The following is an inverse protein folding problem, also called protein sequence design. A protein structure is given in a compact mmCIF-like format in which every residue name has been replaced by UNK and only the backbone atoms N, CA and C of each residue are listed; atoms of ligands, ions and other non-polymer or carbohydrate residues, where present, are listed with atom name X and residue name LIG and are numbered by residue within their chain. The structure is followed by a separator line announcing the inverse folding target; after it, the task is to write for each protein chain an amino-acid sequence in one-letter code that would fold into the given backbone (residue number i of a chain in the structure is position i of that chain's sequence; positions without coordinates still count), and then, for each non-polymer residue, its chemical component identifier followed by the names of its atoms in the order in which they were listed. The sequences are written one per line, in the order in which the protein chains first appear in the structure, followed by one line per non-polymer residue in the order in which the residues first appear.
data_IF_480060583550
#
_entry.id   IF_480060583550
#
_cell.length_a   1.000
_cell.length_b   1.000
_cell.length_c   1.000
_cell.angle_alpha   90.00
_cell.angle_beta   90.00
_cell.angle_gamma   90.00
#
_symmetry.space_group_name_H-M   'P 1'
#
loop_
_entity.id
_entity.type
_entity.pdbx_description
1 polymer ?
#
# COMPACT_ATOMS: atom_id res chain seq x y z
N UNK A 1 12.47 16.58 -14.45
CA UNK A 1 12.80 17.72 -13.94
C UNK A 1 12.20 19.07 -15.26
N UNK A 2 11.17 19.50 -15.05
CA UNK A 2 10.26 20.29 -15.63
C UNK A 2 11.06 21.51 -15.32
N UNK A 3 11.88 22.30 -16.56
CA UNK A 3 12.35 23.56 -16.32
C UNK A 3 11.10 24.41 -16.70
N UNK A 4 9.95 23.96 -17.23
CA UNK A 4 8.95 25.20 -17.62
C UNK A 4 8.62 25.69 -16.10
N UNK A 5 8.65 24.95 -15.17
CA UNK A 5 8.35 25.22 -13.91
C UNK A 5 8.94 26.52 -13.44
N UNK A 6 10.21 26.26 -13.22
CA UNK A 6 11.32 27.34 -13.13
C UNK A 6 11.32 28.53 -14.16
N UNK A 7 10.83 28.46 -15.34
CA UNK A 7 11.05 29.68 -16.43
C UNK A 7 8.99 30.59 -16.20
N UNK A 8 8.48 29.82 -16.12
CA UNK A 8 7.44 30.58 -15.84
C UNK A 8 7.13 30.90 -14.22
N UNK A 9 7.53 30.52 -13.20
CA UNK A 9 7.95 31.22 -11.68
C UNK A 9 8.64 32.57 -12.13
N UNK A 10 9.81 32.05 -12.74
CA UNK A 10 11.11 33.62 -12.92
C UNK A 10 9.94 34.70 -13.87
N UNK A 11 9.05 34.28 -14.75
CA UNK A 11 8.61 35.68 -15.43
C UNK A 11 7.30 35.90 -15.11
N UNK A 12 6.54 34.70 -13.91
CA UNK A 12 5.74 35.86 -13.19
C UNK A 12 5.51 36.75 -11.89
N UNK A 13 7.42 36.07 -11.06
CA UNK A 13 7.84 37.49 -10.83
C UNK A 13 8.67 38.50 -11.54
N UNK A 14 8.31 38.58 -12.83
CA UNK A 14 8.87 39.21 -13.46
C UNK A 14 10.50 39.66 -13.42
N UNK A 15 11.35 38.72 -12.88
CA UNK A 15 12.82 38.71 -12.63
C UNK A 15 13.52 38.49 -13.73
N UNK A 16 14.38 39.51 -14.42
CA UNK A 16 14.88 38.78 -15.55
C UNK A 16 16.53 38.27 -15.25
N UNK A 17 17.16 37.19 -16.16
CA UNK A 17 17.98 36.25 -15.71
C UNK A 17 19.43 36.76 -15.12
N UNK A 18 19.50 38.01 -15.33
CA UNK A 18 20.63 39.09 -15.12
C UNK A 18 20.39 38.64 -13.85
N UNK A 19 19.20 39.30 -13.50
CA UNK A 19 19.10 39.74 -11.80
C UNK A 19 19.12 38.21 -10.95
N UNK A 20 18.40 37.23 -11.32
CA UNK A 20 18.35 36.05 -11.22
C UNK A 20 19.06 35.51 -10.54
N UNK A 21 20.28 35.16 -11.68
CA UNK A 21 21.78 34.70 -11.64
C UNK A 21 22.71 35.33 -10.86
N UNK A 22 22.56 36.49 -10.15
CA UNK A 22 23.78 37.63 -9.57
C UNK A 22 24.15 37.03 -8.14
N UNK A 23 25.69 36.75 -8.12
CA UNK A 23 25.87 35.84 -6.98
C UNK A 23 25.64 34.88 -6.57
N UNK A 24 24.99 34.18 -7.90
CA UNK A 24 24.94 32.47 -7.99
C UNK A 24 25.66 31.57 -8.95
N UNK A 25 25.45 32.41 -10.48
CA UNK A 25 25.96 31.59 -11.51
C UNK A 25 26.23 32.94 -12.57
N UNK A 26 26.98 32.65 -14.11
CA UNK A 26 26.74 33.12 -14.74
C UNK A 26 25.29 33.56 -15.65
N UNK A 27 25.27 34.55 -16.40
CA UNK A 27 24.18 34.57 -17.06
C UNK A 27 23.80 33.46 -18.41
N UNK A 28 25.06 32.93 -18.86
CA UNK A 28 25.40 31.92 -19.89
C UNK A 28 24.75 30.58 -19.18
N UNK A 29 24.84 29.95 -18.03
CA UNK A 29 24.81 29.25 -17.13
C UNK A 29 23.41 29.09 -17.19
N UNK A 30 22.74 30.09 -16.50
CA UNK A 30 20.88 30.41 -16.51
C UNK A 30 20.59 30.04 -17.78
N UNK A 31 21.02 30.72 -18.92
CA UNK A 31 20.14 30.45 -20.12
C UNK A 31 20.35 29.52 -20.67
N UNK A 32 21.71 28.29 -20.88
CA UNK A 32 21.93 27.11 -21.12
C UNK A 32 21.09 26.20 -20.52
N UNK A 33 20.64 26.03 -18.93
CA UNK A 33 19.50 25.89 -18.36
C UNK A 33 18.37 26.00 -19.03
N UNK A 34 18.02 27.06 -18.75
CA UNK A 34 16.89 27.39 -19.26
C UNK A 34 16.13 26.94 -21.12
N UNK A 35 17.25 27.62 -22.05
CA UNK A 35 16.87 26.98 -23.21
C UNK A 35 17.38 25.79 -23.80
N UNK A 36 18.48 25.19 -23.31
CA UNK A 36 18.79 24.14 -23.47
C UNK A 36 19.04 23.24 -22.81
N UNK A 37 18.44 22.82 -21.35
CA UNK A 37 18.30 22.16 -20.85
C UNK A 37 19.41 21.38 -19.86
N UNK A 38 20.81 22.29 -20.25
CA UNK A 38 21.24 21.75 -19.41
C UNK A 38 21.83 22.01 -17.80
N UNK A 39 21.64 20.92 -16.78
CA UNK A 39 21.45 20.92 -15.56
C UNK A 39 22.87 21.21 -14.98
N UNK A 40 22.41 22.90 -14.06
CA UNK A 40 23.74 23.39 -13.21
C UNK A 40 24.10 22.68 -12.03
N UNK A 41 25.18 22.43 -11.89
CA UNK A 41 25.31 21.63 -9.69
C UNK A 41 24.26 21.89 -9.60
N UNK A 42 24.08 21.06 -8.35
CA UNK A 42 22.58 21.07 -7.67
C UNK A 42 22.90 22.56 -6.53
N UNK A 43 23.84 22.51 -6.32
CA UNK A 43 24.10 23.98 -5.31
C UNK A 43 23.85 25.23 -5.95
N UNK A 44 24.19 25.54 -7.31
CA UNK A 44 23.47 26.34 -8.38
C UNK A 44 22.10 26.15 -8.28
N UNK A 45 21.59 24.95 -8.87
CA UNK A 45 20.25 24.62 -8.92
C UNK A 45 19.46 25.40 -7.90
N UNK A 46 19.45 24.80 -6.21
CA UNK A 46 19.06 24.92 -5.23
C UNK A 46 18.83 26.70 -4.83
N UNK A 47 20.06 27.30 -4.86
CA UNK A 47 20.18 28.63 -4.57
C UNK A 47 19.03 29.82 -5.75
N UNK A 48 19.57 29.05 -6.72
CA UNK A 48 18.17 29.79 -7.74
C UNK A 48 16.88 29.71 -7.88
N UNK A 49 16.55 28.30 -6.99
CA UNK A 49 15.12 27.89 -6.83
C UNK A 49 15.23 28.56 -5.81
N UNK A 50 15.74 28.94 -4.74
CA UNK A 50 15.50 29.41 -2.99
C UNK A 50 14.79 31.15 -3.87
N UNK A 51 15.67 31.63 -4.63
CA UNK A 51 15.25 33.05 -5.11
C UNK A 51 14.22 33.08 -5.33
N UNK A 52 13.75 32.23 -6.28
CA UNK A 52 12.48 32.08 -7.01
C UNK A 52 10.80 31.49 -5.72
N UNK A 53 11.10 31.71 -4.34
CA UNK A 53 10.74 30.83 -3.58
C UNK A 53 9.98 29.24 -3.83
N UNK A 54 11.51 28.71 -4.52
CA UNK A 54 11.29 26.98 -4.86
C UNK A 54 11.98 26.28 -4.12
N UNK A 55 11.60 25.11 -4.05
CA UNK A 55 12.34 23.91 -3.94
C UNK A 55 12.82 23.61 -4.92
N UNK A 56 14.01 22.50 -4.45
CA UNK A 56 14.23 21.74 -5.74
C UNK A 56 13.58 20.84 -6.57
N UNK A 57 12.53 20.13 -6.00
CA UNK A 57 11.34 19.55 -4.99
C UNK A 57 10.20 19.78 -6.42
N UNK A 58 10.02 21.37 -6.52
CA UNK A 58 9.11 22.20 -7.19
C UNK A 58 9.03 21.96 -8.79
N UNK A 59 10.50 21.53 -8.92
CA UNK A 59 10.53 21.63 -10.21
C UNK A 59 10.21 20.13 -10.87
N UNK A 60 9.80 19.80 -10.39
CA UNK A 60 9.43 18.02 -10.68
C UNK A 60 7.17 17.90 -10.21
N UNK A 61 6.98 19.11 -9.96
CA UNK A 61 5.34 18.65 -9.47
C UNK A 61 4.40 18.71 -10.67
N UNK A 62 5.14 19.20 -12.11
CA UNK A 62 3.94 19.27 -12.96
C UNK A 62 4.34 17.63 -13.92
N UNK A 63 5.18 17.13 -13.34
CA UNK A 63 5.68 15.60 -13.92
C UNK A 63 4.68 14.70 -13.32
N UNK A 64 4.22 13.26 -13.83
CA UNK A 64 3.46 12.42 -13.88
C UNK A 64 5.03 11.76 -13.11
N UNK A 65 6.05 12.30 -13.83
CA UNK A 65 7.09 11.40 -13.67
C UNK A 65 8.14 11.86 -13.06
N UNK A 66 7.93 12.62 -12.20
CA UNK A 66 8.35 12.82 -10.95
C UNK A 66 8.51 11.74 -9.45
N UNK A 67 9.61 11.05 -9.12
CA UNK A 67 9.66 10.09 -7.87
C UNK A 67 9.05 10.27 -6.83
N UNK A 68 8.80 12.25 -6.56
CA UNK A 68 8.53 12.36 -5.02
C UNK A 68 6.54 12.21 -5.85
N UNK A 69 6.49 12.85 -6.29
CA UNK A 69 4.95 12.64 -6.90
C UNK A 69 4.41 11.31 -6.68
N UNK A 70 4.83 10.82 -7.70
CA UNK A 70 4.49 8.85 -7.63
C UNK A 70 4.66 8.28 -6.83
N UNK A 71 5.56 8.66 -5.90
CA UNK A 71 5.66 8.12 -4.29
C UNK A 71 4.14 8.62 -3.33
N UNK A 72 4.11 9.61 -3.66
CA UNK A 72 2.71 10.28 -2.79
C UNK A 72 1.45 9.73 -3.18
N UNK A 73 1.85 9.61 -4.67
CA UNK A 73 0.26 8.85 -5.34
C UNK A 73 0.67 7.55 -4.36
N UNK A 74 1.27 6.53 -4.54
CA UNK A 74 1.07 5.55 -4.41
C UNK A 74 1.29 4.61 -2.78
N UNK A 75 1.67 6.24 -2.09
CA UNK A 75 1.51 6.01 -0.77
C UNK A 75 0.51 5.98 -0.38
N UNK A 76 -0.34 6.58 -0.89
CA UNK A 76 -1.86 7.53 -0.68
C UNK A 76 -3.00 6.24 -1.36
N UNK A 77 -2.28 5.31 -2.38
CA UNK A 77 -2.95 4.60 -3.00
C UNK A 77 -3.00 3.21 -1.73
N UNK A 78 -1.89 2.86 -0.87
CA UNK A 78 -1.51 2.06 -0.13
C UNK A 78 -2.13 2.04 1.20
N UNK A 79 -2.60 2.97 1.44
CA UNK A 79 -3.11 3.66 2.54
C UNK A 79 -4.93 3.09 2.20
N UNK A 80 -5.05 3.47 1.12
CA UNK A 80 -6.75 3.67 0.29
C UNK A 80 -7.05 1.91 0.49
N UNK A 81 -5.90 1.15 -0.21
CA UNK A 81 -6.15 -0.03 -0.14
C UNK A 81 -6.66 -0.66 0.85
N UNK A 82 -5.49 -0.59 1.89
CA UNK A 82 -5.38 -0.86 3.62
C UNK A 82 -7.04 -0.65 4.26
N UNK A 83 -7.36 -0.03 3.59
CA UNK A 83 -9.03 0.52 4.34
C UNK A 83 -10.41 0.13 3.41
N UNK A 84 -9.47 -0.71 2.72
CA UNK A 84 -10.50 -0.96 1.72
C UNK A 84 -11.77 -0.56 0.71
N UNK A 85 -11.09 1.17 0.48
CA UNK A 85 -11.38 2.41 0.13
C UNK A 85 -11.18 2.02 -1.67
N UNK A 86 -11.71 1.22 -2.26
CA UNK A 86 -11.60 0.72 -3.80
C UNK A 86 -11.98 2.04 -4.45
N UNK A 87 -12.57 2.59 -4.30
CA UNK A 87 -13.28 3.97 -5.01
C UNK A 87 -12.23 4.73 -5.21
N UNK A 88 -11.30 4.70 -3.89
CA UNK A 88 -10.30 5.72 -4.23
C UNK A 88 -8.97 5.25 -4.64
N UNK A 89 -8.64 4.01 -4.05
CA UNK A 89 -7.33 3.19 -5.00
C UNK A 89 -7.86 3.00 -6.21
N UNK A 90 -8.79 3.47 -6.61
CA UNK A 90 -9.39 3.40 -8.16
C UNK A 90 -8.82 4.33 -9.03
N UNK A 91 -8.76 5.45 -8.43
CA UNK A 91 -8.87 7.23 -8.41
C UNK A 91 -7.61 7.27 -8.66
N UNK A 92 -7.11 7.09 -7.73
CA UNK A 92 -5.47 6.99 -7.16
C UNK A 92 -4.68 6.53 -8.12
N UNK A 93 -5.21 5.40 -8.76
CA UNK A 93 -4.10 4.36 -9.25
C UNK A 93 -4.47 4.91 -11.00
N UNK A 94 -5.67 5.74 -11.49
CA UNK A 94 -5.82 6.17 -12.59
C UNK A 94 -5.13 6.85 -13.44
N UNK A 95 -5.18 6.94 -14.67
CA UNK A 95 -4.04 7.51 -15.55
C UNK A 95 -2.60 7.19 -15.52
N UNK A 96 -2.45 6.46 -13.91
CA UNK A 96 -0.98 6.14 -14.01
C UNK A 96 -0.44 5.19 -14.99
N UNK A 97 0.55 5.49 -15.58
CA UNK A 97 0.90 4.53 -17.35
C UNK A 97 2.26 4.16 -16.50
N UNK A 98 2.58 2.82 -16.42
CA UNK A 98 3.70 1.67 -15.82
C UNK A 98 4.77 2.33 -16.77
N UNK A 99 4.77 2.74 -17.69
CA UNK A 99 6.29 2.64 -18.54
C UNK A 99 7.07 4.35 -18.13
N UNK A 100 6.38 4.95 -17.62
CA UNK A 100 6.95 6.51 -16.87
C UNK A 100 7.04 6.42 -15.52
N UNK A 101 6.70 5.28 -14.90
CA UNK A 101 7.90 4.74 -13.32
C UNK A 101 9.38 4.44 -13.81
N UNK A 102 9.81 5.53 -13.96
CA UNK A 102 11.44 5.11 -13.74
C UNK A 102 12.08 4.03 -12.55
N UNK A 103 12.01 4.60 -11.50
CA UNK A 103 12.32 4.09 -10.43
C UNK A 103 11.38 2.66 -10.32
N UNK A 104 12.28 1.42 -9.94
CA UNK A 104 11.99 0.00 -9.96
C UNK A 104 10.87 -0.25 -8.57
N UNK A 105 11.74 0.62 -7.29
CA UNK A 105 10.70 0.17 -6.02
C UNK A 105 9.37 0.81 -6.06
N UNK A 106 9.26 2.06 -7.00
CA UNK A 106 7.96 2.67 -6.91
C UNK A 106 7.38 1.79 -8.57
N UNK A 107 8.06 0.94 -9.10
CA UNK A 107 7.37 0.20 -10.10
C UNK A 107 6.85 -1.02 -9.66
N UNK A 108 7.46 -1.28 -8.90
CA UNK A 108 7.05 -3.05 -7.87
C UNK A 108 5.74 -2.25 -7.33
N UNK A 109 5.67 -1.25 -6.63
CA UNK A 109 4.97 -0.77 -5.53
C UNK A 109 3.45 -0.51 -6.60
N UNK A 110 4.05 0.45 -7.64
CA UNK A 110 2.60 0.19 -8.52
C UNK A 110 1.85 -1.05 -8.91
N UNK A 111 2.63 -1.90 -8.96
CA UNK A 111 2.55 -3.15 -10.17
C UNK A 111 2.01 -3.82 -8.67
N UNK A 112 2.07 -4.28 -7.53
CA UNK A 112 1.45 -4.58 -6.66
C UNK A 112 0.06 -4.43 -6.37
N UNK A 113 0.17 -2.88 -5.78
CA UNK A 113 -1.11 -2.05 -5.76
C UNK A 113 -2.77 -2.15 -6.58
N UNK A 114 -1.90 -2.26 -8.01
CA UNK A 114 -2.59 -2.38 -8.69
C UNK A 114 -2.96 -4.19 -9.01
N UNK A 115 -2.13 -4.99 -8.91
CA UNK A 115 -2.42 -6.04 -8.96
C UNK A 115 -3.93 -6.49 -7.95
N UNK A 116 -3.51 -6.47 -6.60
CA UNK A 116 -4.22 -6.76 -5.43
C UNK A 116 -5.55 -5.86 -5.62
N UNK A 117 -5.57 -4.84 -5.94
CA UNK A 117 -7.07 -3.82 -6.62
C UNK A 117 -7.88 -4.87 -7.28
N UNK A 118 -7.18 -5.27 -8.69
CA UNK A 118 -7.71 -6.27 -9.34
C UNK A 118 -8.21 -7.34 -8.99
N UNK A 119 -7.47 -8.26 -8.65
CA UNK A 119 -7.55 -9.38 -7.27
C UNK A 119 -9.21 -8.85 -6.50
N UNK A 120 -9.32 -8.03 -5.65
CA UNK A 120 -9.95 -8.17 -4.44
C UNK A 120 -11.31 -7.64 -4.96
N UNK A 121 -11.41 -6.86 -5.97
CA UNK A 121 -12.59 -6.28 -7.21
C UNK A 121 -13.13 -6.90 -7.51
N UNK A 122 -12.67 -8.10 -8.43
CA UNK A 122 -13.13 -9.11 -9.52
C UNK A 122 -12.84 -8.39 -11.03
N UNK A 123 -12.79 -7.42 -11.28
CA UNK A 123 -12.35 -6.23 -12.20
C UNK A 123 -12.08 -7.00 -13.49
N UNK A 124 -10.69 -7.10 -13.15
CA UNK A 124 -9.88 -7.84 -14.36
C UNK A 124 -8.82 -8.32 -13.79
N UNK A 125 -8.93 -9.89 -14.14
CA UNK A 125 -7.98 -11.15 -13.16
C UNK A 125 -7.03 -11.33 -13.87
N UNK A 126 -7.31 -11.46 -15.12
CA UNK A 126 -5.84 -11.12 -16.35
C UNK A 126 -4.69 -10.44 -15.57
N UNK A 127 -5.39 -9.20 -16.06
CA UNK A 127 -4.39 -7.51 -15.36
C UNK A 127 -3.66 -8.57 -14.16
N UNK A 128 -4.66 -8.45 -13.13
CA UNK A 128 -4.43 -8.90 -11.76
C UNK A 128 -2.80 -10.15 -11.73
N UNK A 129 -3.02 -10.89 -12.56
CA UNK A 129 -1.84 -11.49 -12.57
C UNK A 129 -0.41 -11.22 -13.37
N UNK A 130 -0.60 -11.05 -14.71
CA UNK A 130 0.29 -9.88 -15.28
C UNK A 130 0.81 -9.03 -14.23
N UNK A 131 0.27 -8.73 -13.20
CA UNK A 131 0.78 -7.11 -12.27
C UNK A 131 2.01 -7.97 -11.16
N UNK A 132 1.47 -9.17 -10.85
CA UNK A 132 2.56 -9.90 -9.99
C UNK A 132 3.03 -10.99 -10.72
N UNK A 133 3.84 -11.31 -12.23
CA UNK A 133 4.48 -11.79 -13.01
C UNK A 133 5.02 -10.80 -13.40
N UNK A 134 5.08 -9.56 -13.41
CA UNK A 134 6.13 -8.47 -13.47
C UNK A 134 6.93 -8.03 -12.56
N UNK A 135 6.61 -8.25 -11.80
CA UNK A 135 7.24 -8.20 -10.45
C UNK A 135 8.33 -9.44 -10.25
N UNK A 136 7.97 -10.79 -9.93
CA UNK A 136 8.25 -11.94 -10.16
C UNK A 136 9.48 -12.06 -11.18
N UNK A 137 9.20 -12.03 -12.32
CA UNK A 137 10.01 -12.41 -13.76
C UNK A 137 10.31 -11.19 -14.08
N UNK A 138 10.65 -9.95 -13.87
CA UNK A 138 11.31 -8.75 -14.30
C UNK A 138 11.99 -7.75 -13.31
N UNK A 139 11.23 -7.55 -12.41
CA UNK A 139 11.45 -6.51 -11.48
C UNK A 139 12.32 -6.48 -9.93
N UNK A 140 11.73 -8.21 -9.80
CA UNK A 140 12.54 -8.52 -8.65
C UNK A 140 12.93 -10.01 -8.91
N UNK A 141 13.35 -10.27 -10.00
CA UNK A 141 13.71 -11.64 -10.42
C UNK A 141 14.50 -12.40 -9.27
N UNK A 142 15.62 -11.82 -8.26
CA UNK A 142 16.04 -12.47 -7.34
C UNK A 142 15.23 -13.13 -6.10
N UNK A 143 14.07 -12.28 -6.20
CA UNK A 143 12.79 -12.57 -4.78
C UNK A 143 14.06 -11.74 -4.00
N UNK A 144 14.52 -10.73 -3.69
CA UNK A 144 15.05 -10.21 -2.57
C UNK A 144 13.97 -9.34 -1.79
N UNK A 145 12.97 -8.88 -2.33
CA UNK A 145 12.73 -7.48 -1.66
C UNK A 145 10.96 -8.32 -1.26
N UNK A 146 10.44 -7.52 -0.32
CA UNK A 146 8.75 -7.20 0.26
C UNK A 146 7.89 -7.62 -0.65
N UNK A 147 8.05 -7.20 -1.89
CA UNK A 147 7.15 -6.74 -3.11
C UNK A 147 6.99 -8.26 -3.98
N UNK A 148 7.80 -9.12 -3.81
CA UNK A 148 8.20 -10.42 -4.05
C UNK A 148 6.97 -11.19 -3.35
N UNK A 149 6.92 -11.08 -1.93
CA UNK A 149 6.13 -11.58 -0.90
C UNK A 149 4.84 -11.33 -1.04
N UNK A 150 4.50 -9.75 -1.44
CA UNK A 150 3.64 -9.38 -1.66
C UNK A 150 2.90 -9.98 -3.06
N UNK A 151 3.73 -10.28 -4.24
CA UNK A 151 2.93 -10.78 -5.34
C UNK A 151 2.76 -12.02 -4.65
N UNK A 152 3.28 -12.83 -4.46
CA UNK A 152 2.99 -14.06 -3.76
C UNK A 152 1.28 -14.01 -3.17
N UNK A 153 1.20 -13.28 -2.08
CA UNK A 153 -0.29 -12.75 -1.29
C UNK A 153 -1.09 -12.73 -2.46
N UNK A 154 -0.80 -11.57 -3.55
CA UNK A 154 -1.70 -11.28 -4.66
C UNK A 154 -2.24 -12.85 -5.93
N UNK A 155 -1.02 -13.56 -6.09
CA UNK A 155 -1.49 -14.76 -6.54
C UNK A 155 -1.97 -16.06 -5.82
N UNK A 156 -1.75 -15.73 -4.25
CA UNK A 156 -2.38 -16.90 -3.57
C UNK A 156 -4.04 -16.27 -3.64
N UNK A 157 -4.34 -14.98 -3.60
CA UNK A 157 -5.86 -14.58 -3.60
C UNK A 157 -6.22 -14.60 -4.81
N UNK A 158 -5.82 -14.05 -6.01
CA UNK A 158 -6.19 -14.65 -6.98
C UNK A 158 -6.17 -16.01 -7.45
N UNK A 159 -5.53 -17.20 -6.88
CA UNK A 159 -6.29 -18.56 -7.37
C UNK A 159 -7.48 -18.78 -6.17
N UNK A 160 -7.40 -18.57 -5.15
CA UNK A 160 -8.36 -18.07 -4.41
C UNK A 160 -9.41 -18.03 -4.44
N UNK A 161 -9.64 -16.71 -5.25
CA UNK A 161 -10.86 -16.46 -6.55
C UNK A 161 -11.32 -17.43 -6.78
N UNK A 162 -10.48 -18.37 -7.79
CA UNK A 162 -10.38 -19.28 -9.07
C UNK A 162 -11.14 -20.22 -8.55
N UNK A 163 -11.04 -20.54 -6.82
CA UNK A 163 -11.41 -21.85 -6.28
C UNK A 163 -10.05 -22.92 -6.44
N UNK A 164 -9.20 -22.24 -6.68
CA UNK A 164 -7.83 -22.99 -6.98
C UNK A 164 -7.54 -23.51 -6.00
N UNK A 165 -7.54 -24.06 -4.61
CA UNK A 165 -6.97 -24.09 -3.59
C UNK A 165 -5.82 -24.18 -3.75
N UNK A 166 -5.32 -25.61 -4.19
CA UNK A 166 -3.78 -26.11 -4.00
C UNK A 166 -3.02 -24.68 -4.32
N UNK A 167 -2.87 -24.48 -5.46
CA UNK A 167 -2.58 -23.56 -5.87
C UNK A 167 -2.17 -22.21 -5.11
N UNK A 168 -2.94 -21.69 -4.47
CA UNK A 168 -3.40 -20.64 -3.65
C UNK A 168 -2.02 -21.21 -2.21
N UNK A 169 -2.48 -22.36 -1.90
CA UNK A 169 -2.29 -22.72 -0.43
C UNK A 169 -0.40 -22.69 -0.98
N UNK A 170 0.03 -22.78 -2.04
CA UNK A 170 1.53 -22.54 -2.49
C UNK A 170 2.03 -21.74 -2.06
N UNK A 171 1.22 -20.67 -2.88
CA UNK A 171 1.90 -19.18 -2.75
C UNK A 171 1.53 -18.77 -1.21
N UNK A 172 0.95 -19.03 -0.44
CA UNK A 172 0.53 -18.62 1.11
C UNK A 172 1.36 -19.58 1.64
N UNK A 173 1.86 -20.64 1.37
CA UNK A 173 2.93 -21.45 2.16
C UNK A 173 4.37 -20.38 1.66
N UNK A 174 5.05 -20.29 0.63
CA UNK A 174 5.97 -19.41 0.21
C UNK A 174 5.97 -17.78 1.68
N UNK A 175 5.34 -17.32 1.56
CA UNK A 175 5.04 -16.02 2.28
C UNK A 175 4.78 -16.58 3.89
N UNK A 176 3.88 -17.31 4.41
CA UNK A 176 4.41 -17.91 5.45
C UNK A 176 5.63 -18.30 5.83
N UNK A 177 6.32 -19.06 5.11
CA UNK A 177 8.19 -19.26 5.36
C UNK A 177 9.11 -17.79 5.38
N UNK A 178 8.70 -17.12 4.56
CA UNK A 178 8.65 -15.75 5.07
C UNK A 178 8.86 -15.11 6.16
N UNK A 179 7.56 -15.02 6.56
CA UNK A 179 7.04 -14.15 7.72
C UNK A 179 7.97 -15.30 9.13
N UNK A 180 7.95 -16.45 9.26
CA UNK A 180 8.46 -17.34 9.86
C UNK A 180 10.19 -16.78 9.97
N UNK A 181 10.78 -16.95 9.28
CA UNK A 181 12.12 -17.21 9.34
C UNK A 181 12.54 -15.27 9.78
N UNK A 182 11.42 -14.34 9.58
CA UNK A 182 11.64 -12.98 9.93
C UNK A 182 10.68 -12.48 10.93
N UNK A 183 10.59 -13.80 12.21
CA UNK A 183 9.46 -13.14 13.14
C UNK A 183 10.39 -12.51 14.29
N UNK A 184 11.56 -12.85 14.66
CA UNK A 184 12.27 -12.19 15.55
C UNK A 184 12.75 -10.80 15.22
N UNK A 185 12.58 -10.48 13.89
CA UNK A 185 13.43 -9.07 13.27
C UNK A 185 12.26 -8.11 13.82
N UNK A 186 12.69 -6.84 14.78
CA UNK A 186 12.55 -6.08 15.18
C UNK A 186 13.01 -4.98 14.07
N UNK A 187 11.48 -4.35 13.49
CA UNK A 187 11.35 -3.36 12.19
C UNK A 187 12.16 -2.22 13.28
N UNK A 188 13.08 -1.59 12.01
CA UNK A 188 13.76 -0.38 13.00
C UNK A 188 12.51 0.53 12.17
N UNK A 189 12.46 1.85 12.65
CA UNK A 189 11.63 3.09 12.48
C UNK A 189 11.73 3.42 11.16
N UNK A 190 11.95 2.92 10.14
CA UNK A 190 12.13 3.26 8.94
C UNK A 190 10.80 3.34 8.27
N UNK A 191 10.28 4.28 8.30
CA UNK A 191 9.14 4.43 7.17
C UNK A 191 7.38 3.88 7.63
N UNK A 192 6.55 4.45 7.89
CA UNK A 192 4.82 3.99 8.24
C UNK A 192 4.75 3.20 6.94
N UNK A 193 5.10 3.01 5.79
CA UNK A 193 5.08 2.55 4.35
C UNK A 193 5.29 0.87 4.50
N UNK A 194 6.33 0.27 5.35
CA UNK A 194 7.21 -0.97 5.67
C UNK A 194 6.01 -1.72 6.56
N UNK A 195 5.66 -0.95 7.14
CA UNK A 195 4.65 -1.71 8.17
C UNK A 195 3.08 -1.79 7.54
N UNK A 196 2.94 -1.01 6.86
CA UNK A 196 1.20 -1.10 5.53
C UNK A 196 1.62 -2.56 5.12
N UNK A 197 2.46 -2.83 4.24
CA UNK A 197 3.05 -4.19 3.28
C UNK A 197 2.88 -5.23 4.47
N UNK A 198 3.38 -5.31 5.58
CA UNK A 198 3.50 -6.06 6.30
C UNK A 198 2.22 -6.33 7.04
N UNK A 199 1.58 -5.87 7.30
CA UNK A 199 0.11 -5.71 7.59
C UNK A 199 -0.69 -6.42 6.97
N UNK A 200 -0.70 -6.16 4.85
CA UNK A 200 -1.17 -6.73 3.83
C UNK A 200 -0.80 -8.10 3.81
N UNK A 201 0.36 -8.34 3.92
CA UNK A 201 1.07 -9.55 3.90
C UNK A 201 0.39 -10.43 5.07
N UNK A 202 0.74 -10.39 6.46
CA UNK A 202 0.17 -10.93 7.63
C UNK A 202 -1.62 -10.88 7.62
N UNK A 203 -2.28 -9.82 7.22
CA UNK A 203 -3.85 -10.01 7.21
C UNK A 203 -4.26 -11.15 5.80
N UNK A 204 -3.90 -10.70 4.92
CA UNK A 204 -4.40 -11.18 3.51
C UNK A 204 -4.28 -13.04 4.17
N UNK A 205 -2.45 -13.76 4.60
CA UNK A 205 -2.44 -14.85 4.51
C UNK A 205 -2.87 -15.69 6.20
N UNK A 206 -3.64 -14.52 6.93
CA UNK A 206 -4.32 -14.72 7.98
C UNK A 206 -5.53 -15.82 7.70
N UNK A 207 -6.12 -14.08 6.76
CA UNK A 207 -7.49 -14.79 5.96
C UNK A 207 -8.03 -15.93 5.11
N UNK A 208 -6.45 -16.11 4.50
CA UNK A 208 -6.39 -18.11 3.53
C UNK A 208 -6.16 -18.75 4.68
N UNK A 209 -5.33 -18.54 5.83
CA UNK A 209 -5.16 -19.95 6.65
C UNK A 209 -6.73 -19.63 7.48
N UNK A 210 -7.78 -18.99 7.45
CA UNK A 210 -8.89 -19.03 7.68
C UNK A 210 -9.88 -20.09 7.21
N UNK A 211 -10.14 -19.31 5.79
CA UNK A 211 -10.15 -20.20 4.43
C UNK A 211 -10.17 -21.77 4.59
N UNK A 212 -8.92 -22.31 4.99
CA UNK A 212 -8.65 -23.33 4.91
C UNK A 212 -8.67 -24.47 6.43
N UNK A 213 -9.04 -23.62 7.19
CA UNK A 213 -9.16 -24.19 8.93
C UNK A 213 -7.64 -24.04 9.41
N UNK A 214 -7.17 -23.50 9.17
CA UNK A 214 -5.87 -23.46 9.87
C UNK A 214 -6.06 -22.41 10.79
N UNK A 215 -6.75 -22.80 11.91
CA UNK A 215 -6.68 -21.42 13.16
C UNK A 215 -5.87 -20.95 13.94
N UNK A 216 -4.62 -22.21 13.83
CA UNK A 216 -3.51 -21.74 14.34
C UNK A 216 -2.49 -21.16 13.75
N UNK A 217 -2.09 -21.08 12.78
CA UNK A 217 -1.38 -20.14 11.92
C UNK A 217 -2.32 -18.95 11.63
N UNK A 218 -3.50 -18.83 11.73
CA UNK A 218 -4.04 -17.81 11.72
C UNK A 218 -4.10 -16.99 12.76
N UNK A 219 -4.09 -17.08 14.08
CA UNK A 219 -4.13 -16.73 15.15
C UNK A 219 -2.50 -16.03 15.40
N UNK A 220 -1.64 -17.37 15.05
CA UNK A 220 -0.34 -16.24 15.01
C UNK A 220 -0.16 -15.13 14.24
N UNK A 221 -0.83 -15.31 13.51
CA UNK A 221 -0.49 -13.89 12.02
C UNK A 221 -1.16 -12.97 12.62
N UNK A 222 -2.84 -13.07 13.19
CA UNK A 222 -3.61 -11.81 13.62
C UNK A 222 -3.17 -11.15 15.07
N UNK A 223 -2.22 -11.57 15.59
CA UNK A 223 -2.11 -11.64 16.90
C UNK A 223 -0.20 -10.91 16.65
N UNK A 224 0.34 -11.43 15.73
CA UNK A 224 1.43 -10.12 14.90
C UNK A 224 0.98 -9.27 14.57
N UNK A 225 -0.24 -9.03 13.87
CA UNK A 225 -0.70 -7.89 13.16
C UNK A 225 -0.98 -6.84 14.24
N UNK A 226 -1.65 -7.67 14.92
CA UNK A 226 -2.36 -6.69 16.43
C UNK A 226 -1.37 -6.30 17.03
N UNK A 227 -0.14 -6.79 17.60
CA UNK A 227 1.33 -6.78 18.41
C UNK A 227 2.04 -4.93 17.15
N UNK A 228 1.68 -4.97 16.14
CA UNK A 228 2.66 -4.42 14.89
C UNK A 228 1.73 -2.81 14.62
N UNK A 229 0.40 -3.15 14.83
CA UNK A 229 -0.61 -2.08 14.76
C UNK A 229 -0.73 -1.39 16.11
N UNK A 230 -0.81 -2.02 17.44
CA UNK A 230 -0.28 -1.55 18.95
C UNK A 230 1.34 -0.63 19.04
N UNK A 231 2.05 -1.00 18.83
CA UNK A 231 3.57 -0.55 18.76
C UNK A 231 3.87 0.72 17.85
N UNK A 232 3.19 0.87 16.49
CA UNK A 232 3.26 1.52 15.88
C UNK A 232 1.93 2.53 15.65
N UNK A 233 1.06 2.28 16.76
CA UNK A 233 -0.20 3.14 16.67
C UNK A 233 -1.13 3.10 15.53
N UNK A 234 -1.31 1.96 14.47
CA UNK A 234 -2.04 1.83 13.32
C UNK A 234 -3.01 1.66 13.96
N UNK A 235 -4.31 2.67 13.92
CA UNK A 235 -5.59 2.01 14.67
C UNK A 235 -6.75 1.66 13.31
N UNK A 236 -6.39 2.09 12.45
CA UNK A 236 -7.50 2.51 11.08
C UNK A 236 -7.57 0.75 10.40
N UNK A 237 -5.85 0.15 10.96
CA UNK A 237 -6.27 -1.75 10.55
C UNK A 237 -6.78 -2.55 11.74
N UNK A 238 -6.58 -2.01 12.49
CA UNK A 238 -7.42 -3.27 14.09
C UNK A 238 -8.20 -3.69 13.85
N UNK A 239 -9.52 -3.37 13.07
CA UNK A 239 -10.53 -3.30 12.78
C UNK A 239 -10.68 -5.13 12.08
N UNK A 240 -10.42 -5.01 10.97
CA UNK A 240 -9.92 -5.91 10.31
C UNK A 240 -9.32 -7.36 11.01
N UNK A 241 -8.45 -7.10 11.57
CA UNK A 241 -7.71 -8.17 12.45
C UNK A 241 -8.58 -8.93 13.42
N UNK A 242 -9.20 -7.58 14.11
CA UNK A 242 -10.01 -8.50 15.55
C UNK A 242 -11.56 -8.50 14.80
N UNK A 243 -11.60 -8.30 13.47
CA UNK A 243 -13.02 -9.30 12.49
C UNK A 243 -12.32 -10.40 12.61
N UNK A 244 -10.87 -10.97 12.21
CA UNK A 244 -10.81 -12.23 11.86
C UNK A 244 -10.47 -12.90 13.08
N UNK A 245 -10.75 -12.43 13.88
CA UNK A 245 -10.16 -13.26 15.03
C UNK A 245 -11.47 -13.41 16.18
N UNK A 246 -12.76 -12.40 15.70
CA UNK A 246 -14.12 -13.20 15.63
C UNK A 246 -14.79 -14.34 15.02
N UNK A 247 -14.34 -14.36 13.21
CA UNK A 247 -14.45 -14.68 12.31
C UNK A 247 -13.78 -16.56 13.04
N UNK A 248 -12.91 -16.40 13.81
CA UNK A 248 -12.17 -17.70 13.94
C UNK A 248 -12.91 -18.30 15.58
N UNK A 249 -13.03 -17.51 16.27
CA UNK A 249 -13.92 -17.67 17.44
C UNK A 249 -15.36 -18.42 17.27
N UNK A 250 -16.04 -17.83 16.22
CA UNK A 250 -16.83 -18.16 15.81
C UNK A 250 -17.16 -19.61 15.58
N UNK A 251 -15.70 -20.13 14.64
CA UNK A 251 -15.82 -21.23 13.89
C UNK A 251 -15.44 -22.19 15.18
N UNK A 252 -14.45 -21.78 16.07
CA UNK A 252 -14.44 -22.80 17.41
C UNK A 252 -15.00 -22.89 18.23
N UNK A 253 -16.54 -22.31 17.91
CA UNK A 253 -17.25 -22.44 19.09
C UNK A 253 -16.69 -21.87 20.40
N UNK A 254 -16.51 -20.34 20.57
CA UNK A 254 -15.90 -19.74 21.33
C UNK A 254 -17.22 -19.46 22.32
N UNK A 255 -16.74 -19.41 23.59
CA UNK A 255 -18.08 -18.77 24.38
C UNK A 255 -18.88 -17.36 23.92
N UNK A 256 -20.35 -17.15 24.36
CA UNK A 256 -20.79 -15.91 23.33
C UNK A 256 -20.49 -15.05 23.54
N UNK A 257 -19.74 -14.32 24.96
CA UNK A 257 -19.65 -13.11 25.51
C UNK A 257 -17.88 -13.43 25.02
N UNK A 258 -17.09 -14.15 24.65
CA UNK A 258 -16.25 -13.95 23.51
C UNK A 258 -15.69 -13.12 22.37
N UNK A 259 -16.78 -13.98 21.66
CA UNK A 259 -17.25 -13.49 20.14
C UNK A 259 -17.71 -12.06 20.31
N UNK A 260 -19.02 -11.95 21.37
CA UNK A 260 -19.32 -10.41 20.83
C UNK A 260 -18.20 -9.46 21.82
N UNK A 261 -17.45 -9.71 22.31
CA UNK A 261 -16.54 -9.02 22.88
C UNK A 261 -15.42 -8.35 21.73
N UNK A 262 -15.30 -9.49 21.22
CA UNK A 262 -14.03 -9.61 19.36
C UNK A 262 -14.84 -8.59 18.62
N UNK A 263 -16.25 -8.20 18.27
CA UNK A 263 -16.77 -7.89 17.72
C UNK A 263 -17.32 -6.59 17.67
N UNK A 264 -17.52 -6.79 19.42
CA UNK A 264 -17.78 -4.84 19.54
C UNK A 264 -16.55 -4.31 19.66
N UNK A 265 -15.14 -4.95 19.72
CA UNK A 265 -13.93 -4.00 19.48
C UNK A 265 -13.26 -3.73 18.55
N UNK A 266 -13.81 -4.56 17.25
CA UNK A 266 -14.02 -4.38 16.09
C UNK A 266 -14.58 -3.31 15.25
N UNK A 267 -15.79 -3.44 16.49
CA UNK A 267 -16.81 -2.06 15.89
C UNK A 267 -16.71 -0.86 16.61
N UNK A 268 -15.63 -0.49 17.56
CA UNK A 268 -15.25 1.00 18.01
C UNK A 268 -14.26 1.02 16.75
N UNK A 269 -12.93 0.19 16.69
CA UNK A 269 -11.93 0.94 16.47
C UNK A 269 -13.16 0.72 14.80
N UNK A 270 -13.54 0.27 13.74
CA UNK A 270 -14.03 0.49 12.58
C UNK A 270 -15.05 1.72 12.94
N UNK A 271 -15.66 2.60 13.73
CA UNK A 271 -15.95 3.76 13.96
C UNK A 271 -14.94 4.65 14.18
N UNK A 272 -14.55 4.72 14.99
CA UNK A 272 -13.13 5.88 15.27
C UNK A 272 -12.26 6.44 13.77
N UNK A 273 -12.33 5.17 13.08
CA UNK A 273 -11.64 5.00 11.48
C UNK A 273 -12.52 5.68 10.59
N UNK A 274 -13.95 5.71 10.37
CA UNK A 274 -14.89 5.88 9.43
C UNK A 274 -15.01 4.26 8.60
N UNK A 275 -14.81 3.72 8.97
CA UNK A 275 -14.44 2.08 8.26
C UNK A 275 -15.62 1.37 8.08
N UNK A 276 -16.79 2.37 7.27
CA UNK A 276 -17.99 1.31 6.47
C UNK A 276 -18.36 -0.12 6.22
N UNK A 277 -16.72 -0.56 5.40
CA UNK A 277 -16.60 -1.62 4.98
C UNK A 277 -17.10 -2.70 5.86
N UNK A 278 -16.09 -2.33 6.93
CA UNK A 278 -15.99 -3.32 8.21
C UNK A 278 -16.94 -3.39 9.36
N UNK A 279 -17.92 -1.87 9.03
CA UNK A 279 -18.64 -2.18 10.45
C UNK A 279 -20.13 -3.02 9.57
N UNK A 280 -20.29 -3.11 7.92
CA UNK A 280 -20.84 -3.58 7.19
C UNK A 280 -20.93 -5.37 7.43
N UNK A 281 -19.36 -5.73 7.43
CA UNK A 281 -18.80 -7.27 7.79
C UNK A 281 -19.30 -7.35 9.02
N UNK A 282 -19.07 -7.04 9.86
CA UNK A 282 -19.76 -7.02 11.41
C UNK A 282 -20.69 -7.40 11.56
N UNK A 283 -22.24 -6.21 10.81
CA UNK A 283 -23.25 -6.53 10.97
C UNK A 283 -23.57 -7.74 10.11
N UNK A 284 -23.32 -8.51 9.28
CA UNK A 284 -23.42 -9.59 8.65
C UNK A 284 -23.31 -10.79 9.33
N UNK A 285 -21.93 -10.56 9.84
CA UNK A 285 -21.89 -11.72 10.45
C UNK A 285 -22.05 -11.71 11.65
N UNK A 286 -22.45 -11.11 12.76
CA UNK A 286 -23.57 -10.84 13.96
C UNK A 286 -24.85 -11.81 12.93
N UNK A 287 -25.27 -11.05 12.46
CA UNK A 287 -26.63 -11.17 11.85
C UNK A 287 -26.84 -13.24 11.42
N UNK A 288 -25.68 -13.55 10.97
CA UNK A 288 -25.65 -14.88 10.52
C UNK A 288 -25.38 -15.51 12.28
N UNK A 289 -24.43 -15.25 13.07
CA UNK A 289 -24.12 -16.13 14.21
C UNK A 289 -25.28 -15.73 15.21
N UNK A 290 -26.25 -14.85 14.89
CA UNK A 290 -27.35 -15.04 15.79
C UNK A 290 -28.62 -15.81 15.47
N UNK A 291 -28.44 -16.57 14.30
CA UNK A 291 -29.60 -16.99 13.53
C UNK A 291 -29.20 -18.30 13.61
N UNK A 292 -27.84 -18.80 13.91
CA UNK A 292 -27.47 -20.00 13.51
C UNK A 292 -27.61 -20.59 15.65
N UNK A 293 -27.00 -19.18 16.28
CA UNK A 293 -27.70 -19.76 17.65
C UNK A 293 -29.00 -19.93 18.20
N UNK A 294 -30.06 -19.15 17.55
CA UNK A 294 -31.64 -19.23 18.03
C UNK A 294 -32.00 -20.77 16.98
N UNK A 295 -31.40 -21.56 15.95
CA UNK A 295 -31.77 -22.56 15.44
C UNK A 295 -31.30 -23.92 16.51
N UNK A 296 -30.14 -23.40 17.10
CA UNK A 296 -30.06 -24.50 18.20
C UNK A 296 -30.62 -24.70 19.17
N UNK A 297 -31.04 -23.43 19.59
CA UNK A 297 -31.81 -23.37 21.11
C UNK A 297 -33.81 -23.89 20.48
N UNK A 298 -34.31 -24.52 19.62
CA UNK A 298 -35.52 -24.34 19.17
C UNK A 298 -35.29 -26.05 18.92
#
# INVERSE_FOLDING_TARGET
MDINIFIERRKSLKISQVKLCKGICTQSTLSKFENNGRIPSLTILSKLCERLGLSVDDLYKNSIASTTHMKSILDKAESELMMEDYSNVSESLSGINADEIHNNALKMQYYYQRGLFNALTNDKLEDAFYCFARILEDLDERHQTIYTHLAYVGLGIFYSKMGLIKEASFFFEKVWNYIDVHKDETFQKNGINIYLRILTIVFYTAEFYIKVNDYEKSNELISRGIRLCSEQHITYYLPRLKFLSAVIAINEKKPHTEIEGLLSESLAFAKINHNEVVEARIKALREKYNKEVDLKNE
#
